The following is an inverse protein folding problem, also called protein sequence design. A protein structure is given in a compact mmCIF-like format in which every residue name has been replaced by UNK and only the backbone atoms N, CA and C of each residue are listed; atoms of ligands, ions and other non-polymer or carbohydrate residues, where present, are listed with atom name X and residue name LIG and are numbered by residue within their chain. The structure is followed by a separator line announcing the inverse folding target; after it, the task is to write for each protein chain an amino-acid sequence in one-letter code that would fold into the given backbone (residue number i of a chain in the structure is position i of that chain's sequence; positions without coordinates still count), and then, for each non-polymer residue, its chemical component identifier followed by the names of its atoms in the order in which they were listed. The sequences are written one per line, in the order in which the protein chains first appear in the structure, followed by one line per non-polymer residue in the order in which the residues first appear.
data_IF_432501502157
#
_entry.id   IF_432501502157
#
_cell.length_a   1.000
_cell.length_b   1.000
_cell.length_c   1.000
_cell.angle_alpha   90.00
_cell.angle_beta   90.00
_cell.angle_gamma   90.00
#
_symmetry.space_group_name_H-M   'P 1'
#
loop_
_entity.id
_entity.type
_entity.pdbx_description
1 polymer ?
#
# COMPACT_ATOMS: atom_id res chain seq x y z
N UNK A 1 37.34 -6.67 19.72
CA UNK A 1 36.02 -6.75 19.71
C UNK A 1 35.31 -5.99 19.20
N UNK A 2 34.41 -6.02 18.41
CA UNK A 2 33.84 -4.85 17.44
C UNK A 2 32.84 -4.35 18.82
N UNK A 3 32.32 -3.25 18.97
CA UNK A 3 31.59 -2.75 19.80
C UNK A 3 30.41 -1.80 19.86
N UNK A 4 29.29 -1.98 19.94
CA UNK A 4 28.31 -1.22 19.97
C UNK A 4 28.45 0.51 18.98
N UNK A 5 29.47 1.21 20.26
CA UNK A 5 30.06 2.26 19.16
C UNK A 5 30.73 2.08 17.76
N UNK A 6 31.52 1.07 17.49
CA UNK A 6 32.31 1.26 16.88
C UNK A 6 30.99 0.91 15.28
N UNK A 7 30.22 0.30 15.75
CA UNK A 7 28.29 0.00 14.80
C UNK A 7 27.70 1.26 14.39
N UNK A 8 28.05 2.04 15.55
CA UNK A 8 26.84 3.10 15.40
C UNK A 8 27.95 4.56 14.20
N UNK A 9 28.91 4.56 14.78
CA UNK A 9 29.66 5.55 13.98
C UNK A 9 30.25 4.83 12.71
N UNK A 10 30.04 3.38 12.22
CA UNK A 10 30.25 3.35 10.70
C UNK A 10 28.30 3.18 10.37
N UNK A 11 27.56 3.29 11.11
CA UNK A 11 25.95 3.29 10.21
C UNK A 11 25.36 4.60 10.28
N UNK A 12 26.49 5.30 11.11
CA UNK A 12 25.31 6.62 11.15
C UNK A 12 25.42 7.30 9.96
N UNK A 13 26.69 7.58 9.37
CA UNK A 13 26.68 8.10 7.73
C UNK A 13 25.64 7.40 7.00
N UNK A 14 25.47 6.10 6.82
CA UNK A 14 24.87 5.36 5.90
C UNK A 14 23.35 5.97 6.27
N UNK A 15 23.16 6.12 7.40
CA UNK A 15 21.54 6.35 8.20
C UNK A 15 21.36 7.58 7.17
N UNK A 16 22.13 8.55 7.74
CA UNK A 16 22.34 9.77 6.93
C UNK A 16 21.93 10.16 5.86
N UNK A 17 22.31 9.60 5.22
CA UNK A 17 21.57 9.38 3.87
C UNK A 17 20.72 8.75 2.81
N UNK A 18 19.67 8.50 4.14
CA UNK A 18 18.48 8.30 3.75
C UNK A 18 18.03 9.73 4.33
N UNK A 19 17.00 9.77 3.10
CA UNK A 19 16.05 11.19 3.86
C UNK A 19 14.93 10.65 4.98
N UNK A 20 14.82 11.60 6.08
CA UNK A 20 13.64 11.73 6.84
C UNK A 20 12.37 11.60 6.20
N UNK A 21 11.45 10.50 6.63
CA UNK A 21 10.44 9.93 6.36
C UNK A 21 8.78 10.95 6.53
N UNK A 22 8.48 11.85 5.91
CA UNK A 22 7.37 12.82 5.41
C UNK A 22 6.24 11.61 4.92
N UNK A 23 6.57 10.97 4.38
CA UNK A 23 5.09 10.20 4.02
C UNK A 23 5.71 10.34 2.33
N UNK A 24 6.56 10.15 2.23
CA UNK A 24 7.22 10.63 0.57
C UNK A 24 7.18 9.12 -0.14
N UNK A 25 6.55 8.23 0.52
CA UNK A 25 6.95 6.67 -0.62
C UNK A 25 5.86 5.75 0.61
N UNK A 26 5.57 4.49 0.44
CA UNK A 26 5.13 3.76 0.90
C UNK A 26 5.98 3.23 1.97
N UNK A 27 5.71 2.92 2.92
CA UNK A 27 6.12 2.46 4.51
C UNK A 27 6.93 1.32 4.61
N UNK A 28 6.89 0.07 3.57
CA UNK A 28 7.40 -1.15 3.17
C UNK A 28 8.79 -0.94 2.42
N UNK A 29 8.60 -0.23 1.07
CA UNK A 29 9.37 0.62 0.87
C UNK A 29 10.92 1.87 1.16
N UNK A 30 10.36 2.67 2.04
CA UNK A 30 11.32 3.38 2.88
C UNK A 30 11.19 2.79 4.00
N UNK A 31 10.85 1.54 4.46
CA UNK A 31 11.55 0.57 5.40
C UNK A 31 12.54 -0.59 5.25
N UNK A 32 12.51 -1.05 3.79
CA UNK A 32 13.62 -1.53 3.26
C UNK A 32 15.23 -1.40 2.88
N UNK A 33 14.95 0.46 3.17
CA UNK A 33 15.91 0.53 2.78
C UNK A 33 16.83 0.91 4.00
N UNK A 34 16.28 1.18 5.23
CA UNK A 34 16.54 1.41 6.24
C UNK A 34 17.18 -0.12 6.71
N UNK A 35 16.65 -0.79 6.27
CA UNK A 35 17.01 -2.25 7.61
C UNK A 35 17.95 -3.05 6.04
N UNK A 36 18.22 -2.70 5.04
CA UNK A 36 19.05 -3.28 4.08
C UNK A 36 20.48 -2.51 4.38
N UNK A 37 20.51 -1.36 5.04
CA UNK A 37 21.70 -0.91 5.66
C UNK A 37 22.19 -1.60 7.11
N UNK A 38 21.06 -1.68 7.75
CA UNK A 38 22.00 -2.73 9.42
C UNK A 38 21.64 -4.08 8.73
N UNK A 39 21.67 -4.59 7.53
CA UNK A 39 21.81 -6.18 6.87
C UNK A 39 23.86 -5.61 6.37
N UNK A 40 24.08 -4.70 5.97
CA UNK A 40 25.11 -4.22 5.54
C UNK A 40 26.22 -4.60 6.70
N UNK A 41 25.86 -5.28 8.14
CA UNK A 41 27.14 -5.13 9.29
C UNK A 41 26.30 -5.96 10.06
N UNK A 42 25.11 -7.44 9.15
CA UNK A 42 24.62 -8.17 10.24
C UNK A 42 24.99 -9.29 10.74
N UNK A 43 26.32 -9.33 9.69
CA UNK A 43 27.63 -10.42 9.95
C UNK A 43 28.61 -9.91 10.86
N UNK A 44 28.21 -9.06 12.05
CA UNK A 44 29.19 -8.50 13.14
C UNK A 44 28.64 -9.28 14.14
N UNK A 45 27.29 -10.20 14.25
CA UNK A 45 26.92 -10.19 15.83
C UNK A 45 26.74 -9.52 16.61
N UNK A 46 27.44 -8.27 16.80
CA UNK A 46 27.47 -7.62 18.40
C UNK A 46 26.31 -7.24 19.32
N UNK A 47 26.53 -7.54 20.50
CA UNK A 47 25.24 -8.08 21.29
C UNK A 47 24.56 -7.11 21.46
N UNK A 48 24.83 -5.81 21.23
CA UNK A 48 24.29 -4.48 21.34
C UNK A 48 23.38 -3.86 20.06
N UNK A 49 23.39 -4.41 19.43
CA UNK A 49 22.82 -4.03 17.90
C UNK A 49 21.47 -5.03 17.77
N UNK A 50 20.60 -4.91 18.93
CA UNK A 50 19.82 -5.56 19.11
C UNK A 50 18.46 -5.11 18.43
N UNK A 51 17.38 -5.45 18.26
CA UNK A 51 16.20 -4.90 17.86
C UNK A 51 15.38 -3.89 18.27
N UNK A 52 15.70 -3.23 19.58
CA UNK A 52 15.32 -2.60 20.54
C UNK A 52 16.20 -0.84 19.86
N UNK A 53 17.45 -1.50 19.45
CA UNK A 53 18.42 -0.63 19.14
C UNK A 53 17.89 -0.49 17.56
N UNK A 54 17.43 -0.97 16.79
CA UNK A 54 17.16 -0.90 15.56
C UNK A 54 15.50 -0.18 15.62
N UNK A 55 14.73 -0.14 16.36
CA UNK A 55 13.72 -0.18 16.42
C UNK A 55 13.62 1.65 17.03
N UNK A 56 14.90 2.20 17.59
CA UNK A 56 14.95 3.24 17.80
C UNK A 56 15.58 3.85 16.77
N UNK A 57 16.47 3.42 15.73
CA UNK A 57 16.98 4.50 14.76
C UNK A 57 16.02 4.33 13.69
N UNK A 58 15.09 3.51 13.82
CA UNK A 58 13.57 3.36 12.90
C UNK A 58 12.82 4.77 13.12
N UNK A 59 12.30 4.58 14.21
CA UNK A 59 11.54 5.95 14.90
C UNK A 59 12.51 7.20 14.34
N UNK A 60 13.92 7.10 15.07
CA UNK A 60 14.64 8.85 14.82
C UNK A 60 14.63 9.31 13.07
N UNK A 61 14.24 8.11 12.13
CA UNK A 61 13.70 8.48 11.00
C UNK A 61 12.10 9.07 10.48
N UNK A 62 11.67 8.94 11.51
CA UNK A 62 10.71 9.62 11.23
C UNK A 62 10.69 11.36 11.11
N UNK A 63 9.74 12.33 10.31
CA UNK A 63 9.16 13.54 10.40
C UNK A 63 8.38 13.49 10.42
N UNK A 64 8.06 15.08 10.36
CA UNK A 64 6.59 15.86 9.99
C UNK A 64 5.45 14.86 10.48
N UNK A 65 4.11 14.58 9.79
CA UNK A 65 3.22 13.98 10.38
C UNK A 65 3.01 12.80 11.19
N UNK A 66 4.64 12.15 11.26
CA UNK A 66 4.85 10.95 11.73
C UNK A 66 5.87 11.27 12.76
N UNK A 67 5.60 12.16 13.45
CA UNK A 67 6.30 12.20 15.00
C UNK A 67 5.52 13.29 15.51
N UNK A 68 4.52 12.96 16.94
CA UNK A 68 5.97 11.97 17.40
C UNK A 68 5.73 10.59 16.94
N UNK A 69 6.36 9.49 17.33
CA UNK A 69 6.12 7.88 17.41
C UNK A 69 5.69 7.28 18.66
N UNK A 70 4.69 6.74 18.62
CA UNK A 70 4.14 6.68 20.32
C UNK A 70 4.69 5.54 20.86
N UNK A 71 4.74 5.20 21.89
CA UNK A 71 5.69 3.89 22.47
C UNK A 71 4.87 2.66 22.65
N UNK A 72 3.60 2.66 21.81
CA UNK A 72 3.01 1.61 21.87
C UNK A 72 2.30 1.27 20.64
N UNK A 73 1.82 0.67 19.93
CA UNK A 73 0.99 0.42 19.16
C UNK A 73 0.65 -0.93 18.42
N UNK A 74 -0.51 -1.70 18.63
CA UNK A 74 -1.57 -1.64 19.38
C UNK A 74 -1.75 -0.87 20.98
N UNK A 75 -2.44 -0.18 21.86
CA UNK A 75 -2.20 0.08 23.59
C UNK A 75 -2.15 -1.57 23.65
N UNK A 76 -0.89 -1.44 25.01
CA UNK A 76 -0.10 -2.53 25.17
C UNK A 76 1.08 -3.36 24.71
N UNK A 77 1.21 -3.17 23.02
CA UNK A 77 1.83 -3.72 22.59
C UNK A 77 3.30 -2.42 22.47
N UNK A 78 4.25 -2.70 22.88
CA UNK A 78 5.78 -1.84 22.71
C UNK A 78 6.28 -1.97 20.93
N UNK A 79 7.00 -0.94 20.60
CA UNK A 79 7.20 -0.35 19.56
C UNK A 79 8.74 -0.82 19.77
N UNK A 80 9.22 -1.99 19.85
CA UNK A 80 10.27 -2.23 20.28
C UNK A 80 10.92 -3.03 19.29
N UNK A 81 10.57 -3.43 18.30
CA UNK A 81 11.19 -4.18 17.02
C UNK A 81 10.97 -3.97 15.67
N UNK A 82 11.83 -3.92 15.05
CA UNK A 82 11.28 -3.39 13.71
C UNK A 82 9.77 -3.83 13.00
N UNK A 83 9.70 -4.83 13.35
CA UNK A 83 8.93 -5.55 12.48
C UNK A 83 7.67 -4.68 13.46
N UNK A 84 7.28 -4.59 14.80
CA UNK A 84 6.56 -3.90 15.33
C UNK A 84 6.54 -2.29 15.10
N UNK A 85 7.40 -1.82 14.79
CA UNK A 85 7.53 -0.27 13.87
C UNK A 85 7.13 -0.26 12.62
N UNK A 86 7.05 -1.29 11.62
CA UNK A 86 6.86 -1.18 10.25
C UNK A 86 4.96 -1.11 10.50
N UNK A 87 4.71 -2.10 10.88
CA UNK A 87 3.02 -2.53 11.88
C UNK A 87 2.64 -1.09 11.80
N UNK A 88 2.95 -0.16 12.87
CA UNK A 88 2.66 1.28 13.66
C UNK A 88 2.84 1.99 12.13
N UNK A 89 4.02 2.33 11.05
CA UNK A 89 4.37 2.74 10.14
C UNK A 89 3.16 2.73 9.00
N UNK A 90 3.16 1.72 8.80
CA UNK A 90 1.66 1.29 8.15
C UNK A 90 0.36 1.70 8.01
N UNK A 91 -0.14 1.17 9.79
CA UNK A 91 -1.52 2.03 10.15
C UNK A 91 -1.35 4.03 10.04
N UNK A 92 -0.27 4.40 10.71
CA UNK A 92 0.03 5.74 10.38
C UNK A 92 -0.51 6.42 9.18
N UNK A 93 0.72 5.85 7.99
CA UNK A 93 0.82 6.14 6.72
C UNK A 93 -0.39 6.12 5.64
N UNK A 94 -1.63 5.07 6.34
CA UNK A 94 -2.51 4.90 5.82
C UNK A 94 -3.91 5.82 6.96
N UNK A 95 -3.59 6.74 7.99
CA UNK A 95 -4.46 7.36 8.35
C UNK A 95 -4.15 9.18 7.89
N UNK A 96 -2.64 9.20 7.66
CA UNK A 96 -1.85 10.60 7.18
C UNK A 96 -2.20 10.44 5.45
N UNK A 97 -1.74 9.57 4.69
CA UNK A 97 -1.90 9.92 3.27
C UNK A 97 -2.71 9.31 2.60
N UNK A 98 -4.17 8.77 3.28
CA UNK A 98 -5.43 8.14 2.77
C UNK A 98 -6.59 8.82 3.07
N UNK A 99 -6.52 10.08 3.15
CA UNK A 99 -7.94 10.84 4.18
C UNK A 99 -8.99 10.20 3.85
N UNK A 100 -10.10 9.58 4.87
CA UNK A 100 -11.64 9.00 4.08
C UNK A 100 -11.32 7.75 3.46
N UNK A 101 -12.08 6.82 3.41
CA UNK A 101 -13.13 5.50 2.58
C UNK A 101 -13.03 6.58 1.15
N UNK A 102 -13.58 7.69 1.41
CA UNK A 102 -13.60 7.73 -0.37
C UNK A 102 -12.66 8.27 -0.88
N UNK A 103 -11.67 8.64 -0.26
CA UNK A 103 -9.81 9.57 -0.92
C UNK A 103 -9.40 8.00 -1.75
N UNK A 104 -9.94 6.88 -0.72
CA UNK A 104 -9.30 5.24 -1.39
C UNK A 104 -9.97 5.03 -2.27
N UNK A 105 -11.42 5.15 -2.54
CA UNK A 105 -12.52 4.77 -3.72
C UNK A 105 -11.96 5.93 -5.02
N UNK A 106 -11.56 7.28 -4.65
CA UNK A 106 -10.86 8.13 -5.56
C UNK A 106 -10.18 7.94 -6.20
N UNK A 107 -8.77 7.50 -5.47
CA UNK A 107 -7.43 6.69 -5.68
C UNK A 107 -7.67 5.25 -6.51
N UNK A 108 -8.67 4.19 -5.92
CA UNK A 108 -8.86 3.16 -6.91
C UNK A 108 -9.51 3.23 -8.45
N UNK A 109 -10.31 4.36 -8.26
CA UNK A 109 -11.09 4.87 -10.07
C UNK A 109 -9.91 5.84 -10.65
N UNK A 110 -8.78 6.02 -10.07
CA UNK A 110 -7.52 6.42 -11.05
C UNK A 110 -6.58 5.46 -11.33
N UNK A 111 -6.47 4.40 -10.88
CA UNK A 111 -5.58 3.14 -11.06
C UNK A 111 -6.24 2.35 -12.12
N UNK A 112 -5.70 2.12 -13.61
CA UNK A 112 -6.43 0.98 -14.81
C UNK A 112 -5.09 0.21 -14.58
N UNK A 113 -5.78 -0.49 -15.29
CA UNK A 113 -4.66 -1.70 -16.30
C UNK A 113 -4.09 -1.03 -17.11
N UNK A 114 -2.62 -1.33 -17.08
CA UNK A 114 -1.52 -0.70 -17.88
C UNK A 114 -1.49 -1.78 -18.61
N UNK A 115 -0.82 -1.52 -20.27
CA UNK A 115 -0.73 -2.58 -21.59
C UNK A 115 0.73 -3.18 -21.03
N UNK A 116 1.53 -3.05 -19.84
CA UNK A 116 3.00 -3.80 -19.52
C UNK A 116 2.02 -4.46 -18.19
N UNK A 117 0.84 -4.59 -17.43
CA UNK A 117 0.48 -5.33 -16.52
C UNK A 117 -0.14 -6.36 -16.63
N UNK A 118 0.75 -7.15 -15.68
CA UNK A 118 -0.11 -8.50 -15.36
C UNK A 118 -1.54 -8.55 -14.50
N UNK A 119 -2.12 -9.80 -14.32
CA UNK A 119 -3.43 -9.43 -13.25
C UNK A 119 -2.62 -9.20 -11.48
N UNK A 120 -1.18 -10.04 -11.69
CA UNK A 120 -0.91 -9.79 -10.41
C UNK A 120 -0.05 -8.68 -10.04
N UNK A 121 0.34 -8.08 -10.97
CA UNK A 121 1.17 -6.55 -11.33
C UNK A 121 0.03 -5.69 -10.73
N UNK A 122 -0.99 -5.62 -11.46
CA UNK A 122 -2.21 -5.20 -11.01
C UNK A 122 -2.87 -4.96 -9.80
N UNK A 123 -3.13 -6.11 -9.19
CA UNK A 123 -3.36 -6.59 -8.10
C UNK A 123 -2.64 -6.03 -6.63
N UNK A 124 -1.33 -6.02 -7.20
CA UNK A 124 -0.24 -5.84 -5.92
C UNK A 124 -0.35 -4.32 -5.61
N UNK A 125 -0.53 -3.39 -6.96
CA UNK A 125 -0.93 -1.60 -6.76
C UNK A 125 -2.09 -1.65 -6.27
N UNK A 126 -3.13 -2.32 -6.47
CA UNK A 126 -4.57 -1.85 -5.80
C UNK A 126 -5.09 -2.29 -4.51
N UNK A 127 -4.33 -3.67 -4.32
CA UNK A 127 -4.47 -4.15 -2.83
C UNK A 127 -4.11 -3.48 -1.84
N UNK A 128 -3.21 -2.14 -1.94
CA UNK A 128 -2.79 -1.47 -0.86
C UNK A 128 -3.97 0.16 -0.77
N UNK A 129 -4.82 0.15 -1.77
CA UNK A 129 -5.73 0.98 -1.82
C UNK A 129 -7.22 0.16 -1.35
N UNK A 130 -7.40 -1.34 -1.21
CA UNK A 130 -8.38 -2.07 -0.70
C UNK A 130 -8.19 -2.30 0.64
N UNK A 131 -7.09 -2.38 1.60
CA UNK A 131 -6.76 -2.53 3.10
C UNK A 131 -7.90 -2.30 3.68
N UNK A 132 -8.78 -1.47 3.86
CA UNK A 132 -9.62 -0.76 4.81
C UNK A 132 -11.18 -1.22 4.15
N UNK A 133 -11.49 -1.61 2.96
CA UNK A 133 -12.35 -1.65 2.06
C UNK A 133 -13.00 -3.30 2.56
N UNK A 134 -14.01 -3.44 2.84
CA UNK A 134 -14.29 -4.90 3.43
C UNK A 134 -14.70 -5.35 2.05
N UNK A 135 -14.13 -6.97 1.96
CA UNK A 135 -14.14 -7.44 0.90
C UNK A 135 -15.36 -7.46 0.04
N UNK A 136 -16.48 -7.50 0.38
CA UNK A 136 -17.80 -7.38 -0.10
C UNK A 136 -18.15 -5.97 -0.55
N UNK A 137 -17.28 -5.42 -0.40
CA UNK A 137 -17.67 -3.69 -0.89
C UNK A 137 -18.53 -3.81 -2.54
N UNK A 138 -19.07 -3.64 -2.57
CA UNK A 138 -19.85 -3.41 -4.03
C UNK A 138 -19.57 -1.95 -4.86
N UNK A 139 -18.49 -0.96 -3.99
CA UNK A 139 -18.48 0.35 -4.66
C UNK A 139 -17.02 0.12 -5.25
N UNK A 140 -16.49 -0.50 -4.67
CA UNK A 140 -15.11 -1.14 -4.99
C UNK A 140 -14.84 -2.56 -6.07
N UNK A 141 -15.81 -2.69 -5.91
CA UNK A 141 -16.13 -3.78 -7.10
C UNK A 141 -16.84 -2.94 -8.26
N UNK A 142 -17.40 -2.33 -8.35
CA UNK A 142 -17.62 -1.46 -9.64
C UNK A 142 -17.07 -0.74 -10.31
N UNK A 143 -15.89 -0.32 -9.39
CA UNK A 143 -14.93 0.69 -9.64
C UNK A 143 -13.89 -0.27 -10.39
N UNK A 144 -13.14 -1.77 -9.79
CA UNK A 144 -12.75 -2.71 -10.28
C UNK A 144 -12.84 -2.88 -11.47
N UNK A 145 -14.60 -3.33 -11.69
CA UNK A 145 -15.24 -3.49 -13.02
C UNK A 145 -14.97 -2.36 -14.33
N UNK A 146 -15.47 -1.45 -14.05
CA UNK A 146 -15.17 -0.40 -14.75
C UNK A 146 -13.53 -0.17 -15.55
N UNK A 147 -12.71 -0.23 -14.52
CA UNK A 147 -11.11 -0.03 -15.27
C UNK A 147 -10.90 -1.41 -15.70
N UNK A 148 -11.42 -2.17 -15.66
CA UNK A 148 -10.77 -3.44 -16.11
C UNK A 148 -11.31 -3.78 -18.01
N UNK A 149 -10.06 -4.14 -18.77
CA UNK A 149 -10.31 -4.34 -19.94
C UNK A 149 -10.92 -4.94 -20.58
N UNK A 150 -11.74 -4.47 -21.36
CA UNK A 150 -12.87 -5.42 -22.16
C UNK A 150 -12.96 -6.63 -22.51
N UNK A 151 -11.83 -7.37 -22.96
CA UNK A 151 -11.74 -8.89 -22.92
C UNK A 151 -11.68 -9.25 -22.23
N UNK A 152 -10.93 -8.90 -21.07
CA UNK A 152 -10.74 -9.61 -19.37
C UNK A 152 -12.21 -9.41 -18.91
N UNK A 153 -12.88 -8.44 -18.77
CA UNK A 153 -14.41 -7.88 -18.68
C UNK A 153 -15.32 -9.10 -18.77
N UNK A 154 -15.36 -9.28 -20.29
CA UNK A 154 -16.42 -10.23 -20.68
C UNK A 154 -16.31 -11.69 -20.23
N UNK A 155 -15.06 -11.98 -19.97
CA UNK A 155 -15.12 -13.33 -19.42
C UNK A 155 -14.88 -13.68 -17.77
N UNK A 156 -14.62 -12.64 -17.35
CA UNK A 156 -14.60 -12.04 -15.86
C UNK A 156 -16.35 -12.22 -15.56
N UNK A 157 -16.88 -11.63 -16.02
CA UNK A 157 -18.46 -11.69 -16.11
C UNK A 157 -18.91 -12.85 -16.19
N UNK A 158 -18.52 -13.81 -16.48
CA UNK A 158 -18.73 -15.23 -16.86
C UNK A 158 -18.99 -15.69 -15.50
N UNK A 159 -17.68 -15.88 -14.55
CA UNK A 159 -17.66 -16.36 -13.57
C UNK A 159 -18.23 -15.42 -12.19
N UNK A 160 -18.74 -14.21 -13.06
CA UNK A 160 -19.61 -13.81 -12.15
C UNK A 160 -19.03 -13.34 -10.13
N UNK A 161 -18.09 -13.36 -9.84
CA UNK A 161 -17.30 -13.08 -9.12
C UNK A 161 -18.01 -12.30 -7.80
N UNK A 162 -18.31 -12.41 -6.33
CA UNK A 162 -19.07 -12.37 -5.50
C UNK A 162 -18.83 -11.36 -4.50
N UNK A 163 -16.98 -10.88 -4.81
CA UNK A 163 -16.58 -9.88 -3.85
C UNK A 163 -15.02 -9.41 -4.26
N UNK A 164 -14.57 -9.12 -3.83
CA UNK A 164 -13.13 -8.13 -4.46
C UNK A 164 -11.92 -9.35 -4.35
N UNK A 165 -11.92 -10.48 -3.51
CA UNK A 165 -11.13 -11.68 -3.53
C UNK A 165 -11.62 -12.34 -4.79
N UNK A 166 -12.50 -13.00 -5.15
CA UNK A 166 -13.25 -13.69 -5.98
C UNK A 166 -12.88 -12.69 -7.42
N UNK A 167 -12.94 -11.82 -7.29
CA UNK A 167 -12.78 -10.74 -9.00
C UNK A 167 -11.39 -10.95 -9.22
N UNK A 168 -10.37 -10.86 -8.25
CA UNK A 168 -9.40 -10.85 -8.56
C UNK A 168 -8.57 -12.29 -9.14
N UNK A 169 -8.96 -13.52 -8.25
CA UNK A 169 -9.46 -14.83 -8.81
C UNK A 169 -9.42 -14.95 -10.51
N UNK A 170 -10.94 -14.77 -10.72
CA UNK A 170 -11.50 -14.42 -11.64
C UNK A 170 -10.83 -14.28 -12.89
N UNK A 171 -10.08 -13.04 -12.58
CA UNK A 171 -9.12 -11.88 -13.71
C UNK A 171 -8.26 -13.17 -13.54
N UNK A 172 -7.23 -13.73 -12.73
CA UNK A 172 -5.80 -14.32 -13.20
C UNK A 172 -6.33 -15.67 -13.57
N UNK A 173 -7.22 -16.54 -13.18
CA UNK A 173 -7.84 -17.83 -14.32
C UNK A 173 -7.70 -16.79 -15.46
N UNK A 174 -8.87 -16.33 -15.90
CA UNK A 174 -8.93 -15.91 -17.08
C UNK A 174 -7.57 -15.69 -17.85
N UNK A 175 -6.66 -14.40 -17.60
CA UNK A 175 -5.75 -14.73 -17.64
C UNK A 175 -4.37 -15.47 -18.16
N UNK A 176 -5.00 -16.84 -17.17
CA UNK A 176 -3.51 -18.13 -17.67
C UNK A 176 -4.43 -18.68 -18.91
N UNK A 177 -5.64 -19.04 -18.91
CA UNK A 177 -6.45 -19.54 -19.80
C UNK A 177 -5.62 -19.29 -21.50
N UNK A 178 -5.65 -18.30 -21.47
CA UNK A 178 -5.32 -17.46 -22.53
C UNK A 178 -4.11 -17.35 -22.94
N UNK A 179 -3.06 -17.74 -22.75
CA UNK A 179 -1.74 -17.71 -22.91
C UNK A 179 -1.39 -16.67 -23.53
N UNK A 180 -0.33 -15.61 -22.97
CA UNK A 180 -0.44 -14.13 -22.43
C UNK A 180 -0.24 -13.19 -23.89
N UNK A 181 0.16 -14.23 -24.92
CA UNK A 181 0.90 -13.34 -26.45
C UNK A 181 -0.35 -12.90 -27.28
N UNK A 182 -1.45 -13.50 -27.08
CA UNK A 182 -2.32 -12.35 -27.97
C UNK A 182 -3.41 -11.56 -27.36
N UNK A 183 -3.42 -10.55 -26.08
CA UNK A 183 -4.08 -9.73 -25.45
C UNK A 183 -3.77 -8.37 -26.24
N UNK A 184 -5.50 -8.29 -26.41
CA UNK A 184 -5.96 -7.07 -27.29
C UNK A 184 -6.00 -5.94 -26.40
N UNK A 185 -5.63 -4.57 -25.88
CA UNK A 185 -5.94 -4.02 -25.35
C UNK A 185 -7.02 -2.95 -26.03
N UNK A 186 -7.79 -3.08 -26.35
CA UNK A 186 -8.67 -1.69 -26.41
C UNK A 186 -9.39 -0.96 -25.54
N UNK A 187 -8.07 0.26 -25.68
CA UNK A 187 -8.50 1.37 -24.45
C UNK A 187 -10.11 1.92 -24.82
N UNK A 188 -10.55 1.71 -24.04
CA UNK A 188 -12.33 2.44 -23.66
C UNK A 188 -11.55 3.70 -23.59
N UNK A 189 -11.62 4.55 -24.92
CA UNK A 189 -11.98 6.04 -24.52
C UNK A 189 -13.73 6.28 -24.76
N UNK A 190 -14.17 6.48 -23.15
CA UNK A 190 -15.53 6.78 -23.15
C UNK A 190 -15.13 7.57 -22.02
N UNK A 191 -15.34 9.23 -22.46
CA UNK A 191 -15.63 10.20 -22.03
C UNK A 191 -17.45 9.95 -21.37
N UNK A 192 -17.54 9.50 -20.34
CA UNK A 192 -18.76 9.47 -19.26
C UNK A 192 -18.51 10.93 -18.81
N UNK A 193 -19.45 12.00 -18.32
CA UNK A 193 -19.34 12.99 -17.60
C UNK A 193 -19.70 12.39 -16.20
N UNK A 194 -18.86 12.27 -15.23
CA UNK A 194 -19.29 12.19 -13.76
C UNK A 194 -20.66 13.16 -13.37
N UNK A 195 -21.91 12.53 -13.50
CA UNK A 195 -22.87 12.97 -13.22
C UNK A 195 -22.88 12.90 -11.87
N UNK A 196 -22.04 13.72 -10.96
CA UNK A 196 -22.36 13.54 -9.38
C UNK A 196 -23.59 14.23 -8.86
N UNK A 197 -24.64 13.44 -9.09
CA UNK A 197 -25.73 14.02 -8.36
C UNK A 197 -25.85 14.44 -6.73
N UNK A 198 -25.15 15.37 -6.85
CA UNK A 198 -26.05 15.83 -5.13
C UNK A 198 -27.46 16.45 -5.44
N UNK A 199 -28.40 15.36 -4.93
CA UNK A 199 -29.73 15.44 -4.02
C UNK A 199 -29.09 15.82 -2.78
N UNK A 200 -29.00 17.38 -2.56
CA UNK A 200 -29.18 18.21 -1.59
C UNK A 200 -30.87 18.48 -1.61
N UNK A 201 -31.29 17.90 -1.26
CA UNK A 201 -32.90 17.86 -0.49
C UNK A 201 -32.88 19.18 0.07
N UNK A 202 -33.34 20.58 -1.00
CA UNK A 202 -33.73 21.49 0.05
C UNK A 202 -35.39 21.20 -0.13
N UNK A 203 -35.73 21.11 1.36
CA UNK A 203 -37.15 20.69 1.27
C UNK A 203 -37.92 22.31 1.74
N UNK A 204 -38.43 22.88 0.22
CA UNK A 204 -38.84 24.53 0.82
C UNK A 204 -40.51 24.27 1.30
N UNK A 205 -40.55 24.56 2.62
CA UNK A 205 -42.04 25.44 2.82
C UNK A 205 -43.21 25.16 2.28
N UNK A 206 -44.06 25.20 3.22
CA UNK A 206 -45.17 25.93 3.64
C UNK A 206 -45.41 26.43 4.91
#
# INVERSE_FOLDING_TARGET
MVTLQDVMSSLSPLIAQIPQYIGQEPPDEYYNKVVQVFAYRGTLAVVGFNDAVKAEILKSKMSGKYTPVPAQHPAGTAIDTPARFLVWLRYKYHEETIGSHNASLFRLAQEKFNSTDTPQTYEDRIRLLLLQIPNNNQDALAILWTYLPDELFTRVKITNPADINAFFTAVKDTWLERKPSTFTYNGVNTSVPIILSNTISTKNQS
#
